data_IF_261963467081
#
_entry.id   IF_261963467081
#
_cell.length_a   1.000
_cell.length_b   1.000
_cell.length_c   1.000
_cell.angle_alpha   90.00
_cell.angle_beta   90.00
_cell.angle_gamma   90.00
#
_symmetry.space_group_name_H-M   'P 1'
#
loop_
_entity.id
_entity.type
_entity.pdbx_description
1 polymer ?
#
# COMPACT_ATOMS: atom_id res chain seq x y z
N UNK A 1 7.84 -2.27 11.71
CA UNK A 1 6.52 -2.55 10.39
C UNK A 1 6.68 -1.36 9.50
N UNK A 2 6.69 -2.02 8.34
CA UNK A 2 7.02 -0.51 7.44
C UNK A 2 5.67 -0.29 7.07
N UNK A 3 5.54 1.55 6.44
CA UNK A 3 4.49 2.03 6.28
C UNK A 3 3.72 1.32 5.30
N UNK A 4 4.84 0.78 4.34
CA UNK A 4 3.45 -0.01 3.31
C UNK A 4 2.81 -1.15 3.41
N UNK A 5 3.76 -1.62 4.30
CA UNK A 5 2.87 -2.74 4.63
C UNK A 5 1.99 -2.81 5.56
N UNK A 6 1.66 -1.50 6.25
CA UNK A 6 0.36 -1.10 6.80
C UNK A 6 -0.56 -0.51 5.91
N UNK A 7 -0.30 -0.15 5.43
CA UNK A 7 -1.38 0.57 4.30
C UNK A 7 -1.93 -0.11 3.68
N UNK A 8 -1.22 -1.08 3.05
CA UNK A 8 -1.41 -2.47 2.05
C UNK A 8 -1.97 -3.66 2.50
N UNK A 9 -1.87 -3.81 3.61
CA UNK A 9 -1.92 -4.78 4.55
C UNK A 9 -3.37 -6.27 3.93
N UNK A 10 -3.99 -5.28 3.35
CA UNK A 10 -5.57 -6.00 3.36
C UNK A 10 -5.98 -5.67 2.00
N UNK A 11 -4.95 -5.45 0.97
CA UNK A 11 -5.06 -4.66 -0.14
C UNK A 11 -4.54 -5.77 -1.17
N UNK A 12 -5.56 -5.85 -2.20
CA UNK A 12 -4.69 -6.45 -3.71
C UNK A 12 -4.30 -5.11 -5.04
N UNK A 13 -3.22 -5.18 -5.52
CA UNK A 13 -2.67 -4.56 -6.46
C UNK A 13 -3.74 -4.67 -7.67
N UNK A 14 -4.36 -3.96 -8.73
CA UNK A 14 -5.13 -4.03 -9.80
C UNK A 14 -3.77 -3.75 -10.74
N UNK A 15 -3.44 -4.60 -11.26
CA UNK A 15 -2.35 -4.22 -12.62
C UNK A 15 -2.84 -3.34 -13.26
N UNK A 16 -3.98 -3.61 -14.20
CA UNK A 16 -4.40 -2.60 -14.91
C UNK A 16 -4.39 -1.05 -14.79
N UNK A 17 -5.01 -0.83 -13.78
CA UNK A 17 -5.11 0.49 -12.86
C UNK A 17 -3.84 1.19 -12.33
N UNK A 18 -2.83 0.07 -11.92
CA UNK A 18 -1.51 0.80 -11.98
C UNK A 18 -0.77 1.57 -13.28
N UNK A 19 -0.80 1.09 -14.36
CA UNK A 19 -0.87 1.71 -15.27
C UNK A 19 -1.19 2.97 -15.98
N UNK A 20 -2.76 3.09 -15.69
CA UNK A 20 -3.54 4.31 -15.73
C UNK A 20 -3.80 5.33 -14.53
N UNK A 21 -3.16 4.78 -13.32
CA UNK A 21 -2.42 5.57 -12.86
C UNK A 21 -1.17 6.88 -13.28
N UNK A 22 -0.28 6.02 -13.54
CA UNK A 22 1.20 6.15 -13.92
C UNK A 22 1.87 5.78 -13.70
N UNK A 23 1.85 4.09 -13.07
CA UNK A 23 3.18 3.25 -12.81
C UNK A 23 3.80 3.22 -14.17
N UNK A 24 5.00 3.12 -14.13
CA UNK A 24 5.87 2.09 -15.35
C UNK A 24 5.93 1.24 -15.05
N UNK A 25 5.90 -0.02 -16.15
CA UNK A 25 6.23 -1.15 -15.72
C UNK A 25 7.61 -1.58 -16.64
N UNK A 26 8.36 -2.53 -15.89
CA UNK A 26 9.56 -3.20 -16.18
C UNK A 26 10.19 -4.32 -16.04
N UNK A 27 10.82 -4.90 -15.88
CA UNK A 27 11.12 -6.23 -15.65
C UNK A 27 10.99 -7.04 -13.84
N UNK A 28 11.20 -5.93 -13.17
CA UNK A 28 11.15 -5.87 -11.93
C UNK A 28 10.13 -5.84 -11.28
N UNK A 29 8.95 -5.03 -12.22
CA UNK A 29 7.62 -4.48 -11.45
C UNK A 29 7.03 -3.09 -11.96
N UNK A 30 6.62 -3.04 -11.30
CA UNK A 30 5.87 -1.20 -11.32
C UNK A 30 6.43 0.23 -10.58
N UNK A 31 6.87 0.63 -11.00
CA UNK A 31 7.36 2.30 -10.32
C UNK A 31 6.85 3.13 -10.67
N UNK A 32 6.64 4.05 -9.89
CA UNK A 32 5.90 5.76 -9.75
C UNK A 32 6.95 6.40 -8.57
N UNK A 33 6.92 7.48 -9.25
CA UNK A 33 7.96 8.67 -8.36
C UNK A 33 7.17 9.70 -8.47
N UNK A 34 7.10 10.32 -7.08
CA UNK A 34 6.23 11.70 -6.77
C UNK A 34 6.86 12.53 -6.31
N UNK A 35 6.75 14.10 -6.64
CA UNK A 35 7.66 15.23 -5.91
C UNK A 35 6.72 15.57 -4.76
N UNK A 36 6.48 15.74 -3.69
CA UNK A 36 5.68 16.42 -2.65
C UNK A 36 6.73 17.35 -1.88
N UNK A 37 5.43 17.60 -0.79
CA UNK A 37 6.36 19.00 -0.17
C UNK A 37 6.73 20.11 -0.60
N UNK A 38 6.69 20.64 -1.99
CA UNK A 38 6.92 21.60 -2.77
C UNK A 38 7.94 21.18 -3.39
N UNK A 39 8.16 20.16 -3.58
CA UNK A 39 9.42 19.78 -4.28
C UNK A 39 10.80 19.16 -3.56
N UNK A 40 10.65 19.41 -1.91
CA UNK A 40 11.47 19.16 -0.73
C UNK A 40 11.86 17.48 -0.85
N UNK A 41 10.86 16.96 -1.08
CA UNK A 41 11.07 14.93 -1.08
C UNK A 41 10.30 15.12 -2.55
N UNK A 42 11.05 13.42 -2.62
CA UNK A 42 10.45 12.98 -3.57
C UNK A 42 10.16 11.21 -3.47
N UNK A 43 8.77 11.18 -3.53
CA UNK A 43 8.80 9.25 -2.97
C UNK A 43 8.80 8.35 -4.12
N UNK A 44 9.30 7.73 -4.04
CA UNK A 44 9.75 6.66 -4.90
C UNK A 44 8.86 5.62 -4.60
N UNK A 45 7.83 4.62 -5.24
CA UNK A 45 7.31 3.43 -4.98
C UNK A 45 7.42 2.38 -6.02
N UNK A 46 8.06 1.27 -5.51
CA UNK A 46 7.37 0.15 -6.46
C UNK A 46 6.84 -1.31 -6.24
N UNK A 47 6.11 -1.82 -6.70
CA UNK A 47 4.99 -3.02 -6.53
C UNK A 47 5.99 -4.01 -7.73
N UNK A 48 6.36 -5.11 -6.42
CA UNK A 48 6.59 -6.48 -7.78
C UNK A 48 5.78 -6.94 -8.21
N UNK A 49 5.74 -8.26 -8.93
CA UNK A 49 5.28 -8.97 -10.17
C UNK A 49 4.22 -9.91 -9.16
N UNK A 50 4.85 -9.89 -7.84
CA UNK A 50 3.97 -10.83 -6.55
C UNK A 50 2.96 -9.72 -5.87
N UNK A 51 2.67 -8.64 -6.16
CA UNK A 51 2.12 -7.40 -5.70
C UNK A 51 2.90 -6.65 -4.23
N UNK A 52 3.83 -7.32 -3.46
CA UNK A 52 4.46 -6.65 -2.96
C UNK A 52 4.87 -4.96 -2.85
N UNK A 53 4.49 -4.24 -1.93
CA UNK A 53 4.72 -2.84 -2.28
C UNK A 53 5.75 -2.30 -1.03
N UNK A 54 7.11 -1.38 -1.99
CA UNK A 54 7.93 -0.76 -1.47
C UNK A 54 7.43 0.27 -1.79
N UNK A 55 9.01 1.22 -1.12
CA UNK A 55 8.59 2.79 -0.95
C UNK A 55 9.92 3.57 -0.36
N UNK A 56 10.42 4.08 -1.05
CA UNK A 56 11.95 5.15 -0.71
C UNK A 56 11.28 6.90 -0.95
N UNK A 57 11.81 7.24 0.35
CA UNK A 57 11.77 8.50 0.57
C UNK A 57 13.15 10.08 0.25
N UNK A 58 13.34 10.43 -0.95
CA UNK A 58 14.40 10.98 -0.61
C UNK A 58 14.29 12.87 -0.46
N UNK A 59 15.37 12.95 0.41
CA UNK A 59 15.52 14.68 0.07
C UNK A 59 16.02 14.88 -0.94
N UNK A 60 15.31 16.02 -1.85
CA UNK A 60 15.96 16.27 -3.02
C UNK A 60 16.99 17.39 -2.85
N UNK A 61 16.93 18.07 -1.59
CA UNK A 61 17.93 18.86 -1.53
C UNK A 61 19.31 17.60 -1.37
N UNK A 62 19.70 17.08 -0.74
CA UNK A 62 20.38 16.42 -0.05
C UNK A 62 21.11 15.27 -0.86
N UNK A 63 19.97 15.08 -2.22
CA UNK A 63 19.97 13.70 -2.66
C UNK A 63 20.18 12.41 -2.22
N UNK A 64 20.02 12.12 -1.11
CA UNK A 64 20.13 11.63 -0.46
C UNK A 64 18.59 10.52 0.14
N UNK A 65 18.20 9.26 0.48
CA UNK A 65 17.12 8.38 1.22
C UNK A 65 17.21 9.32 3.02
N UNK A 66 15.63 9.55 2.73
CA UNK A 66 15.24 10.44 4.30
C UNK A 66 14.54 9.18 4.88
N UNK A 67 15.28 8.34 5.53
CA UNK A 67 15.31 7.16 6.01
C UNK A 67 14.83 7.78 7.35
N UNK A 68 14.41 9.08 8.01
CA UNK A 68 13.51 9.04 9.31
C UNK A 68 12.15 8.45 9.39
N UNK A 69 11.43 8.55 8.08
CA UNK A 69 10.03 8.15 8.16
C UNK A 69 9.82 7.07 8.13
N UNK A 70 11.00 5.51 8.37
CA UNK A 70 10.72 4.02 8.12
C UNK A 70 10.93 3.96 10.03
N UNK A 71 11.54 4.99 11.01
CA UNK A 71 11.82 5.17 12.25
C UNK A 71 10.84 5.34 13.15
N UNK A 72 9.93 4.49 13.75
CA UNK A 72 8.94 4.57 14.12
C UNK A 72 9.19 5.65 15.83
N UNK A 73 10.26 5.65 16.32
CA UNK A 73 10.55 6.38 17.61
C UNK A 73 11.00 7.85 17.21
N UNK A 74 11.37 8.02 16.11
CA UNK A 74 11.59 9.65 15.57
C UNK A 74 9.91 10.18 15.58
N UNK A 75 9.71 10.74 16.72
CA UNK A 75 8.43 11.43 16.64
C UNK A 75 8.59 13.11 16.41
N UNK A 76 9.97 13.74 15.79
CA UNK A 76 9.59 15.07 16.22
C UNK A 76 8.47 15.37 14.84
N UNK A 77 8.23 16.62 14.88
CA UNK A 77 7.01 17.83 14.36
C UNK A 77 7.05 17.49 13.10
N UNK A 78 7.90 17.77 12.19
CA UNK A 78 8.84 17.56 10.91
C UNK A 78 9.31 16.12 10.34
N UNK A 79 9.31 15.43 11.22
CA UNK A 79 9.31 14.01 10.41
C UNK A 79 8.04 13.10 10.19
N UNK A 80 6.96 13.67 11.48
CA UNK A 80 5.80 12.97 11.56
C UNK A 80 5.06 13.63 10.13
N UNK A 81 5.29 15.24 10.12
CA UNK A 81 4.65 15.88 9.12
C UNK A 81 5.12 15.01 7.30
N UNK A 82 6.77 15.21 7.39
CA UNK A 82 7.23 14.11 6.36
C UNK A 82 6.19 12.75 6.04
N UNK A 83 6.26 12.17 7.09
CA UNK A 83 5.66 10.77 7.03
C UNK A 83 3.96 10.69 7.17
N UNK A 84 3.31 11.37 7.33
CA UNK A 84 1.78 12.07 6.97
C UNK A 84 1.70 12.00 5.13
N UNK A 85 2.34 13.23 4.90
CA UNK A 85 2.43 13.45 3.70
C UNK A 85 2.34 11.99 2.55
N UNK A 86 3.60 11.32 2.90
CA UNK A 86 4.11 10.25 2.56
C UNK A 86 3.42 9.22 2.17
N UNK A 87 1.92 9.04 3.60
CA UNK A 87 1.10 8.01 3.80
C UNK A 87 -0.44 8.30 2.97
N UNK A 88 -0.65 10.39 2.86
CA UNK A 88 -1.67 10.58 2.24
C UNK A 88 -1.09 9.85 0.33
N UNK A 89 0.09 9.93 -0.18
CA UNK A 89 0.36 9.20 -0.75
C UNK A 89 0.11 7.67 -1.50
N UNK A 90 0.38 6.80 -0.11
CA UNK A 90 0.27 5.71 -0.33
C UNK A 90 -1.43 5.37 -0.60
N UNK A 91 -2.34 6.08 0.60
CA UNK A 91 -3.13 6.05 0.38
C UNK A 91 -4.26 6.20 -0.99
N UNK A 92 -3.78 7.04 -1.21
CA UNK A 92 -4.17 7.68 -2.98
C UNK A 92 -3.81 6.58 -3.89
N UNK A 93 -2.82 5.68 -3.94
CA UNK A 93 -2.55 4.90 -4.79
C UNK A 93 -3.35 3.62 -4.02
N UNK A 94 -3.53 3.43 -2.90
CA UNK A 94 -4.21 2.29 -2.70
C UNK A 94 -5.77 2.74 -2.56
N UNK A 95 -6.30 3.78 -3.32
CA UNK A 95 -7.67 4.19 -3.64
C UNK A 95 -7.59 3.95 -4.82
N UNK A 96 -6.80 4.61 -5.59
CA UNK A 96 -7.23 3.89 -7.47
C UNK A 96 -6.69 2.94 -7.85
N UNK A 97 -5.35 2.31 -7.34
CA UNK A 97 -5.26 1.00 -7.59
C UNK A 97 -5.11 0.03 -7.12
N UNK A 98 -5.90 -0.21 -6.07
CA UNK A 98 -5.82 -1.32 -5.15
C UNK A 98 -7.24 -1.92 -4.64
N UNK A 99 -7.78 -3.01 -4.65
CA UNK A 99 -9.11 -3.57 -3.71
C UNK A 99 -8.30 -4.05 -2.81
N UNK A 100 -10.01 -3.58 -1.83
CA UNK A 100 -9.83 -4.24 -0.29
C UNK A 100 -9.78 -5.98 -0.84
N UNK A 101 -9.22 -6.67 0.12
CA UNK A 101 -9.32 -8.45 0.50
C UNK A 101 -9.77 -8.70 2.11
N UNK A 102 -11.04 -9.49 1.72
CA UNK A 102 -11.54 -9.92 3.23
C UNK A 102 -10.74 -11.03 3.51
N UNK A 103 -9.95 -11.61 3.23
CA UNK A 103 -8.60 -12.59 3.56
C UNK A 103 -7.23 -12.35 3.58
N UNK A 104 -6.35 -12.06 3.86
CA UNK A 104 -4.67 -12.13 3.52
C UNK A 104 -4.62 -13.06 3.21
N UNK A 105 -4.75 -14.56 2.82
CA UNK A 105 -4.16 -15.39 2.23
C UNK A 105 -5.14 -15.49 0.79
N UNK A 106 -4.38 -16.03 -0.11
CA UNK A 106 -5.08 -16.30 -1.39
C UNK A 106 -6.16 -17.50 -1.51
N UNK A 107 -5.66 -18.50 -0.60
CA UNK A 107 -6.09 -19.67 -0.54
C UNK A 107 -7.83 -18.81 -0.05
N UNK A 108 -7.91 -18.48 1.38
CA UNK A 108 -8.99 -18.09 2.08
C UNK A 108 -9.59 -17.13 0.45
N UNK A 109 -9.05 -16.17 0.16
CA UNK A 109 -9.76 -15.84 -0.78
C UNK A 109 -10.94 -16.32 -2.16
N UNK A 110 -9.82 -17.81 -2.53
CA UNK A 110 -10.25 -18.14 -3.57
C UNK A 110 -11.42 -19.20 -2.77
N UNK A 111 -11.86 -19.31 -1.55
CA UNK A 111 -12.60 -20.64 -1.48
C UNK A 111 -13.86 -19.48 -1.01
N UNK A 112 -13.34 -18.52 -0.22
CA UNK A 112 -14.91 -17.26 0.03
C UNK A 112 -15.39 -17.02 -1.62
N UNK A 113 -14.90 -16.32 -2.59
CA UNK A 113 -15.11 -16.62 -3.89
C UNK A 113 -15.93 -17.79 -4.37
N UNK A 114 -15.43 -18.79 -4.43
CA UNK A 114 -16.29 -20.22 -4.74
C UNK A 114 -17.72 -20.12 -4.23
N UNK A 115 -17.74 -20.29 -2.59
CA UNK A 115 -18.86 -20.18 -2.15
C UNK A 115 -19.78 -19.45 -2.06
N UNK A 116 -19.40 -17.68 -2.38
CA UNK A 116 -19.87 -17.19 -3.04
C UNK A 116 -20.72 -17.27 -4.60
N UNK A 117 -20.18 -17.84 -5.41
CA UNK A 117 -20.35 -17.92 -6.41
C UNK A 117 -21.38 -19.18 -6.50
N UNK A 118 -21.05 -20.16 -5.92
CA UNK A 118 -22.08 -21.43 -5.57
C UNK A 118 -23.16 -21.43 -4.94
N UNK A 119 -23.22 -20.61 -3.93
CA UNK A 119 -23.88 -20.73 -2.86
C UNK A 119 -25.12 -19.39 -2.43
N UNK A 120 -24.25 -17.96 -2.91
CA UNK A 120 -24.61 -17.16 -2.54
C UNK A 120 -24.23 -16.21 -1.56
N UNK A 121 -23.36 -17.04 -0.47
CA UNK A 121 -23.27 -16.91 0.91
C UNK A 121 -21.80 -15.80 1.12
N UNK A 122 -21.84 -14.97 1.49
CA UNK A 122 -20.88 -14.50 1.73
C UNK A 122 -20.34 -14.51 3.50
N UNK A 123 -18.76 -14.22 3.49
CA UNK A 123 -18.05 -14.68 5.19
C UNK A 123 -18.76 -13.24 5.79
N UNK A 124 -18.99 -13.27 6.84
CA UNK A 124 -19.56 -12.39 8.55
C UNK A 124 -18.58 -12.34 9.10
N UNK A 125 -18.66 -10.82 9.72
CA UNK A 125 -16.83 -10.61 10.63
C UNK A 125 -17.88 -10.03 11.83
N UNK A 126 -18.34 -10.76 13.04
CA UNK A 126 -18.98 -10.47 14.02
C UNK A 126 -18.15 -9.67 14.87
N UNK A 127 -16.56 -10.12 14.92
CA UNK A 127 -16.07 -10.05 16.06
C UNK A 127 -14.90 -8.15 16.21
N UNK A 128 -15.84 -7.15 16.62
CA UNK A 128 -15.51 -5.92 16.56
C UNK A 128 -13.53 -5.88 16.89
N UNK A 129 -13.66 -6.76 18.18
CA UNK A 129 -12.18 -7.03 18.57
C UNK A 129 -10.74 -7.70 17.60
N UNK A 130 -11.47 -8.20 16.67
CA UNK A 130 -11.09 -9.02 15.63
C UNK A 130 -11.45 -9.24 13.95
N UNK A 131 -11.39 -7.93 13.60
CA UNK A 131 -11.95 -7.77 11.97
C UNK A 131 -11.54 -8.56 11.06
N UNK A 132 -10.59 -8.78 11.15
CA UNK A 132 -10.04 -10.37 10.36
C UNK A 132 -10.44 -11.59 10.76
N UNK A 133 -11.20 -12.04 10.94
CA UNK A 133 -11.86 -13.36 11.63
C UNK A 133 -13.21 -13.19 11.41
N UNK A 134 -13.36 -13.99 10.02
CA UNK A 134 -14.63 -14.41 9.61
C UNK A 134 -15.15 -16.05 9.93
N UNK A 135 -16.50 -15.99 9.53
CA UNK A 135 -17.22 -17.16 9.85
C UNK A 135 -17.87 -17.03 8.57
#
# INVERSE_FOLDING_TARGET
>A
MRLEAKVFERKKPDFEKLAEFGFHKDKEGYHYSQLFMDGDFRADISISLEGNVFGRVFDTAAGEEYLPVHVAYQTGAFVNTVRARYVEILETIGAGCFTDRLFLFDQSERIAEMIRMRYGDRPDFPWRKYPGYGV
#
